data_IF_484316588282
#
_entry.id   IF_484316588282
#
_cell.length_a   1.000
_cell.length_b   1.000
_cell.length_c   1.000
_cell.angle_alpha   90.00
_cell.angle_beta   90.00
_cell.angle_gamma   90.00
#
_symmetry.space_group_name_H-M   'P 1'
#
loop_
_entity.id
_entity.type
_entity.pdbx_description
1 polymer ?
#
# COMPACT_ATOMS: atom_id res chain seq x y z
N UNK A 1 11.68 3.35 30.39
CA UNK A 1 11.33 1.96 31.11
C UNK A 1 11.30 0.93 30.34
N UNK A 2 10.71 0.98 29.22
CA UNK A 2 10.92 -0.21 27.79
C UNK A 2 12.08 0.32 26.96
N UNK A 3 12.03 1.71 26.52
CA UNK A 3 13.19 2.38 25.75
C UNK A 3 14.59 2.48 26.03
N UNK A 4 14.82 2.70 26.98
CA UNK A 4 16.47 2.74 27.63
C UNK A 4 17.75 1.54 27.66
N UNK A 5 17.18 0.20 26.33
CA UNK A 5 17.84 -0.84 26.44
C UNK A 5 18.96 -0.90 25.43
N UNK A 6 19.42 0.30 24.27
CA UNK A 6 20.53 0.18 23.42
C UNK A 6 19.67 1.06 22.11
N UNK A 7 20.42 0.99 21.29
CA UNK A 7 20.22 2.20 20.06
C UNK A 7 19.71 1.12 18.97
N UNK A 8 20.19 -0.23 18.73
CA UNK A 8 19.40 -1.06 17.86
C UNK A 8 17.15 -0.90 18.66
N UNK A 9 16.88 -0.86 19.75
CA UNK A 9 15.75 -0.83 20.24
C UNK A 9 15.17 0.66 19.61
N UNK A 10 15.80 1.67 20.22
CA UNK A 10 15.45 2.92 19.55
C UNK A 10 14.97 2.64 18.25
N UNK A 11 15.59 2.30 17.13
CA UNK A 11 15.79 2.20 15.33
C UNK A 11 14.51 1.35 15.27
N UNK A 12 14.51 0.19 16.07
CA UNK A 12 12.51 -1.09 15.56
C UNK A 12 11.96 -0.09 16.12
N UNK A 13 11.80 0.56 17.56
CA UNK A 13 10.65 1.63 16.99
C UNK A 13 10.31 2.66 16.38
N UNK A 14 11.28 3.46 15.62
CA UNK A 14 11.55 4.10 15.02
C UNK A 14 10.84 3.66 13.88
N UNK A 15 11.50 3.05 13.16
CA UNK A 15 10.71 2.02 11.58
C UNK A 15 9.40 1.72 12.21
N UNK A 16 9.19 0.96 13.26
CA UNK A 16 7.58 0.57 13.95
C UNK A 16 6.41 2.00 13.70
N UNK A 17 6.96 3.13 13.58
CA UNK A 17 6.30 4.06 14.30
C UNK A 17 6.21 4.51 12.92
N UNK A 18 7.46 4.58 11.55
CA UNK A 18 7.12 5.13 10.64
C UNK A 18 5.82 4.48 9.83
N UNK A 19 6.21 2.99 10.13
CA UNK A 19 5.48 1.96 8.82
C UNK A 19 3.87 2.27 9.69
N UNK A 20 3.46 2.30 11.30
CA UNK A 20 1.90 2.97 11.61
C UNK A 20 2.17 4.21 10.74
N UNK A 21 2.82 4.94 10.58
CA UNK A 21 2.83 6.35 9.85
C UNK A 21 1.89 6.17 8.41
N UNK A 22 2.83 5.42 8.26
CA UNK A 22 2.58 5.70 6.24
C UNK A 22 1.00 4.35 5.86
N UNK A 23 0.78 3.69 7.19
CA UNK A 23 -0.13 2.65 7.05
C UNK A 23 -1.56 3.86 7.17
N UNK A 24 -1.14 4.38 8.36
CA UNK A 24 -2.11 5.65 8.50
C UNK A 24 -2.44 6.75 7.33
N UNK A 25 -1.82 7.01 6.89
CA UNK A 25 -1.85 8.02 5.28
C UNK A 25 -2.44 7.17 4.61
N UNK A 26 -2.32 5.92 4.42
CA UNK A 26 -2.75 5.50 3.28
C UNK A 26 -4.14 4.77 3.20
N UNK A 27 -4.22 4.42 4.73
CA UNK A 27 -5.61 4.19 4.87
C UNK A 27 -7.16 5.63 4.96
N UNK A 28 -5.85 6.89 5.41
CA UNK A 28 -6.98 7.66 5.04
C UNK A 28 -7.06 8.33 3.75
N UNK A 29 -6.00 7.99 2.57
CA UNK A 29 -6.05 7.72 1.25
C UNK A 29 -7.34 7.17 0.37
N UNK A 30 -7.45 5.79 0.86
CA UNK A 30 -7.83 4.86 0.22
C UNK A 30 -9.92 5.54 0.50
N UNK A 31 -9.80 5.82 2.01
CA UNK A 31 -11.04 6.12 2.16
C UNK A 31 -12.04 7.45 1.75
N UNK A 32 -10.64 8.31 1.09
CA UNK A 32 -10.99 9.61 0.42
C UNK A 32 -11.34 9.45 -1.17
N UNK A 33 -10.92 8.02 -1.69
CA UNK A 33 -11.17 7.76 -2.48
C UNK A 33 -11.62 7.21 -3.02
N UNK A 34 -12.66 5.84 -1.76
CA UNK A 34 -13.51 5.53 -2.10
C UNK A 34 -15.14 6.04 -2.20
N UNK A 35 -15.13 7.26 -1.99
CA UNK A 35 -16.35 7.97 -1.77
C UNK A 35 -16.37 8.39 -3.55
N UNK A 36 -15.28 8.37 -4.03
CA UNK A 36 -15.29 8.80 -5.66
C UNK A 36 -16.26 7.91 -5.93
N UNK A 37 -16.36 6.77 -5.88
CA UNK A 37 -17.13 5.20 -6.46
C UNK A 37 -19.06 5.61 -6.35
N UNK A 38 -19.29 6.52 -5.23
CA UNK A 38 -20.81 6.84 -5.02
C UNK A 38 -21.17 8.01 -5.64
N UNK A 39 -20.41 8.25 -6.59
CA UNK A 39 -20.87 9.73 -7.59
C UNK A 39 -20.94 9.14 -9.00
N UNK A 40 -22.58 9.30 -9.55
CA UNK A 40 -22.59 8.87 -10.51
C UNK A 40 -21.91 9.42 -11.76
N UNK A 41 -20.95 9.84 -12.75
CA UNK A 41 -20.01 10.56 -13.24
C UNK A 41 -20.85 10.77 -14.44
N UNK A 42 -21.69 9.56 -14.77
CA UNK A 42 -22.67 9.18 -16.78
C UNK A 42 -23.75 9.82 -16.30
N UNK A 43 -24.92 10.96 -16.77
CA UNK A 43 -25.92 10.83 -16.49
C UNK A 43 -26.71 9.75 -16.58
N UNK A 44 -27.64 9.96 -15.69
CA UNK A 44 -28.39 8.62 -15.43
C UNK A 44 -29.79 8.66 -16.40
N UNK A 45 -29.52 9.20 -17.55
CA UNK A 45 -30.59 9.12 -18.32
C UNK A 45 -30.71 7.49 -19.52
N UNK A 46 -31.63 7.01 -19.79
CA UNK A 46 -31.45 5.44 -19.86
C UNK A 46 -31.01 5.91 -21.53
N UNK A 47 -31.35 6.75 -22.09
CA UNK A 47 -30.95 7.00 -23.69
C UNK A 47 -29.48 7.75 -24.03
N UNK A 48 -28.92 7.97 -22.76
CA UNK A 48 -27.57 8.17 -22.99
C UNK A 48 -26.43 7.41 -23.78
N UNK A 49 -25.96 7.68 -24.57
CA UNK A 49 -25.02 6.89 -25.80
C UNK A 49 -23.69 7.58 -25.41
N UNK A 50 -22.31 6.41 -24.94
CA UNK A 50 -21.57 6.97 -24.91
C UNK A 50 -20.55 7.19 -26.49
N UNK A 51 -20.20 8.32 -26.81
CA UNK A 51 -19.88 8.44 -27.98
C UNK A 51 -18.85 9.94 -28.33
N UNK A 52 -17.83 9.38 -29.54
CA UNK A 52 -16.54 11.03 -29.47
C UNK A 52 -17.34 11.71 -28.94
N UNK A 53 -18.60 12.34 -30.08
CA UNK A 53 -19.44 13.86 -29.43
C UNK A 53 -20.27 13.84 -28.42
N UNK A 54 -20.49 12.39 -27.61
CA UNK A 54 -21.13 12.90 -25.92
C UNK A 54 -20.06 12.57 -24.61
N UNK A 55 -18.80 12.19 -25.22
CA UNK A 55 -17.44 11.84 -24.20
C UNK A 55 -17.02 13.67 -23.73
N UNK A 56 -17.32 14.82 -24.49
CA UNK A 56 -16.76 15.81 -23.80
C UNK A 56 -17.77 16.07 -22.63
N UNK A 57 -19.16 16.11 -22.60
CA UNK A 57 -20.07 16.03 -21.56
C UNK A 57 -19.66 15.13 -20.19
N UNK A 58 -18.92 14.48 -20.45
CA UNK A 58 -18.66 13.55 -19.39
C UNK A 58 -17.46 13.95 -18.47
N UNK A 59 -16.47 14.40 -19.48
CA UNK A 59 -15.34 15.04 -19.52
C UNK A 59 -15.72 16.35 -18.20
N UNK A 60 -16.48 16.91 -19.07
CA UNK A 60 -16.75 18.06 -17.93
C UNK A 60 -17.61 17.73 -16.58
N UNK A 61 -18.52 16.73 -16.90
CA UNK A 61 -18.90 16.53 -15.39
C UNK A 61 -17.76 15.64 -14.88
N UNK A 62 -17.21 15.55 -14.87
CA UNK A 62 -15.68 14.91 -13.98
C UNK A 62 -15.03 16.38 -13.32
N UNK A 63 -15.06 17.04 -13.97
CA UNK A 63 -13.98 18.44 -13.87
C UNK A 63 -15.74 19.46 -12.96
N UNK A 64 -16.43 18.83 -13.08
CA UNK A 64 -17.41 20.00 -11.73
C UNK A 64 -17.39 19.08 -10.87
N UNK A 65 -17.44 17.30 -11.01
CA UNK A 65 -17.33 17.08 -9.45
C UNK A 65 -16.44 17.60 -8.49
N UNK A 66 -15.00 17.25 -9.39
CA UNK A 66 -13.87 17.16 -8.56
C UNK A 66 -12.65 18.12 -9.40
N UNK A 67 -12.26 19.11 -8.42
CA UNK A 67 -11.44 20.47 -8.80
C UNK A 67 -9.89 19.31 -9.15
N UNK A 68 -9.54 18.30 -8.68
CA UNK A 68 -8.60 17.64 -9.73
C UNK A 68 -8.81 15.97 -9.34
N UNK A 69 -9.58 15.67 -10.76
CA UNK A 69 -9.82 14.26 -10.80
C UNK A 69 -8.81 13.49 -11.26
N UNK A 70 -7.75 13.89 -11.60
CA UNK A 70 -6.30 12.72 -11.88
C UNK A 70 -5.68 12.21 -10.74
N UNK A 71 -5.94 12.81 -9.57
CA UNK A 71 -5.80 12.12 -8.18
C UNK A 71 -6.67 11.04 -7.91
N UNK A 72 -8.07 10.99 -8.07
CA UNK A 72 -8.59 9.90 -8.39
C UNK A 72 -8.31 9.07 -9.36
N UNK A 73 -8.12 7.60 -8.98
CA UNK A 73 -7.96 6.72 -9.88
C UNK A 73 -9.18 5.88 -10.81
N UNK A 74 -10.47 5.95 -10.11
CA UNK A 74 -11.49 6.26 -11.09
C UNK A 74 -11.78 7.19 -12.30
N UNK A 75 -11.54 8.10 -11.60
CA UNK A 75 -11.90 9.35 -12.72
C UNK A 75 -10.84 9.51 -13.78
N UNK A 76 -9.30 9.49 -13.05
CA UNK A 76 -8.71 9.52 -13.77
C UNK A 76 -8.70 8.68 -15.00
N UNK A 77 -9.11 7.04 -15.12
CA UNK A 77 -9.28 6.28 -15.85
C UNK A 77 -10.38 6.44 -16.44
N UNK A 78 -11.47 7.08 -16.25
CA UNK A 78 -12.41 7.54 -16.86
C UNK A 78 -11.73 8.38 -18.06
N UNK A 79 -11.29 9.18 -18.20
CA UNK A 79 -11.10 10.52 -18.48
C UNK A 79 -10.21 10.10 -19.67
N UNK A 80 -9.12 9.20 -19.75
CA UNK A 80 -8.06 8.54 -20.55
C UNK A 80 -8.99 7.86 -21.38
N UNK A 81 -9.79 6.94 -20.55
CA UNK A 81 -10.57 6.06 -21.47
C UNK A 81 -11.40 7.01 -22.52
N UNK A 82 -12.17 8.27 -22.07
CA UNK A 82 -12.82 9.44 -22.94
C UNK A 82 -11.50 9.89 -23.86
N UNK A 83 -10.58 10.17 -23.59
CA UNK A 83 -9.76 11.13 -24.62
C UNK A 83 -9.04 9.97 -25.58
N UNK A 84 -9.10 8.82 -25.27
CA UNK A 84 -8.64 7.61 -26.28
C UNK A 84 -9.84 7.40 -26.98
N UNK A 85 -11.17 7.28 -26.58
CA UNK A 85 -12.67 7.25 -27.46
C UNK A 85 -12.57 8.05 -28.50
N UNK A 86 -12.26 9.22 -28.29
CA UNK A 86 -12.42 10.94 -28.99
C UNK A 86 -11.42 10.41 -29.97
N UNK A 87 -10.18 10.15 -30.27
CA UNK A 87 -8.77 10.23 -30.84
C UNK A 87 -9.03 9.36 -31.57
N UNK A 88 -9.07 7.71 -30.98
CA UNK A 88 -9.04 6.67 -32.04
C UNK A 88 -10.28 6.25 -32.73
N UNK A 89 -11.97 6.74 -32.10
CA UNK A 89 -12.63 6.08 -32.45
C UNK A 89 -13.50 4.81 -32.81
N UNK A 90 -12.48 4.02 -31.92
CA UNK A 90 -13.03 2.27 -31.76
C UNK A 90 -13.19 2.55 -30.86
N UNK A 91 -14.82 1.51 -30.52
CA UNK A 91 -14.66 1.48 -29.40
C UNK A 91 -14.11 -0.37 -28.49
N UNK A 92 -13.62 -0.92 -29.36
CA UNK A 92 -13.01 -2.26 -28.55
C UNK A 92 -11.79 -1.48 -27.88
N UNK A 93 -11.46 -0.81 -28.51
CA UNK A 93 -10.16 0.07 -27.97
C UNK A 93 -10.16 0.40 -26.57
N UNK A 94 -11.08 1.20 -26.16
CA UNK A 94 -11.80 1.25 -24.88
C UNK A 94 -11.36 0.31 -23.78
N UNK A 95 -11.74 -0.95 -23.87
CA UNK A 95 -11.76 -1.76 -23.11
C UNK A 95 -10.19 -2.17 -22.64
N UNK A 96 -9.78 -2.27 -23.56
CA UNK A 96 -8.13 -2.58 -23.83
C UNK A 96 -7.29 -1.53 -22.95
N UNK A 97 -7.78 -0.41 -22.86
CA UNK A 97 -6.84 0.52 -22.64
C UNK A 97 -7.61 0.32 -21.18
N UNK A 98 -8.92 0.80 -20.67
CA UNK A 98 -9.26 0.33 -19.50
C UNK A 98 -8.50 -0.97 -18.72
N UNK A 99 -8.36 -1.72 -19.05
CA UNK A 99 -7.97 -3.41 -18.32
C UNK A 99 -6.18 -2.96 -18.42
N UNK A 100 -5.01 -2.16 -19.27
CA UNK A 100 -4.00 -1.69 -19.58
C UNK A 100 -3.75 -0.66 -18.26
N UNK A 101 -4.69 0.44 -17.97
CA UNK A 101 -4.61 0.75 -16.82
C UNK A 101 -5.19 0.23 -15.34
N UNK A 102 -5.97 -0.61 -15.33
CA UNK A 102 -6.05 -1.61 -14.14
C UNK A 102 -4.79 -2.40 -13.93
N UNK A 103 -4.10 -3.19 -14.89
CA UNK A 103 -2.90 -3.25 -14.36
C UNK A 103 -1.51 -2.69 -13.92
N UNK A 104 -2.03 -1.57 -14.75
CA UNK A 104 -1.04 -0.53 -14.08
C UNK A 104 -0.71 0.14 -12.84
N UNK A 105 -2.47 0.28 -12.53
CA UNK A 105 -2.70 0.70 -11.23
C UNK A 105 -2.71 -0.62 -10.13
N UNK A 106 -2.92 -1.82 -10.60
CA UNK A 106 -2.24 -3.24 -9.68
C UNK A 106 -0.41 -2.73 -9.43
N UNK A 107 0.10 -2.88 -10.27
CA UNK A 107 1.18 -2.95 -10.43
C UNK A 107 1.92 -1.56 -9.46
N UNK A 108 1.16 0.33 -9.39
CA UNK A 108 1.69 1.22 -9.03
C UNK A 108 1.18 0.53 -7.33
N UNK A 109 -0.26 -0.15 -7.00
CA UNK A 109 -0.21 -0.27 -5.78
C UNK A 109 0.25 -1.18 -4.94
N UNK A 110 0.82 -2.32 -5.99
CA UNK A 110 2.07 -3.02 -5.20
C UNK A 110 3.92 -2.56 -4.90
N UNK A 111 4.24 -1.77 -5.97
CA UNK A 111 4.68 -1.22 -5.70
C UNK A 111 5.25 -0.15 -4.44
N UNK A 112 3.79 0.45 -3.70
CA UNK A 112 4.18 1.52 -3.04
C UNK A 112 4.11 0.67 -1.61
N UNK A 113 4.17 -0.76 -1.62
CA UNK A 113 4.42 -1.31 -0.35
C UNK A 113 5.65 -1.77 -0.24
N UNK A 114 6.30 -1.73 -1.19
CA UNK A 114 7.65 -1.60 -1.20
C UNK A 114 8.38 -1.50 -0.05
N UNK A 115 8.31 0.20 0.01
CA UNK A 115 9.23 0.42 1.61
C UNK A 115 8.96 0.01 2.88
N UNK A 116 7.28 -0.48 3.21
CA UNK A 116 6.99 -1.22 4.13
C UNK A 116 7.04 -2.46 4.11
N UNK A 117 7.38 -3.26 3.24
CA UNK A 117 8.03 -4.59 3.06
C UNK A 117 9.66 -4.43 3.72
N UNK A 118 10.44 -3.70 3.00
CA UNK A 118 11.61 -3.37 3.57
C UNK A 118 11.92 -2.84 5.38
N UNK A 119 10.91 -1.76 5.68
CA UNK A 119 10.91 -1.84 6.80
C UNK A 119 10.76 -3.20 7.96
N UNK A 120 9.66 -4.20 7.28
CA UNK A 120 9.07 -5.10 8.09
C UNK A 120 10.57 -6.13 7.93
N UNK A 121 10.97 -6.36 6.78
CA UNK A 121 12.28 -6.81 6.91
C UNK A 121 13.49 -6.14 8.08
N UNK A 122 13.76 -5.22 8.14
CA UNK A 122 14.63 -4.87 8.74
C UNK A 122 14.12 -4.75 10.49
N UNK A 123 13.01 -4.44 10.44
CA UNK A 123 12.60 -4.60 12.79
C UNK A 123 13.02 -6.05 13.11
N UNK A 124 12.75 -7.06 12.65
CA UNK A 124 13.25 -8.46 13.55
C UNK A 124 15.14 -8.62 12.77
N UNK A 125 15.55 -8.15 11.94
CA UNK A 125 17.00 -8.17 12.02
C UNK A 125 17.95 -7.09 13.14
N UNK A 126 17.38 -5.87 13.13
CA UNK A 126 17.37 -5.29 13.88
C UNK A 126 17.70 -5.73 15.62
N UNK A 127 16.34 -6.50 15.56
CA UNK A 127 15.90 -6.92 17.44
C UNK A 127 17.40 -7.92 17.33
N UNK A 128 17.32 -8.81 16.28
CA UNK A 128 18.48 -9.76 16.55
C UNK A 128 20.05 -9.59 16.34
N UNK A 129 20.25 -7.99 16.12
CA UNK A 129 21.49 -7.64 16.53
C UNK A 129 21.62 -7.26 17.74
N UNK A 130 21.05 -6.75 18.12
CA UNK A 130 20.37 -6.46 19.62
C UNK A 130 20.63 -7.08 20.67
N UNK A 131 20.21 -8.86 20.13
CA UNK A 131 20.58 -9.48 21.03
C UNK A 131 22.06 -10.17 21.01
N UNK A 132 22.89 -10.08 19.67
CA UNK A 132 24.15 -10.68 19.68
C UNK A 132 24.91 -9.33 19.99
N UNK A 133 24.79 -8.62 20.41
CA UNK A 133 24.99 -7.27 21.08
C UNK A 133 25.23 -7.56 22.71
N UNK A 134 24.29 -7.85 23.05
CA UNK A 134 23.83 -8.18 24.44
C UNK A 134 24.19 -9.02 24.69
N UNK A 135 24.65 -10.27 24.14
CA UNK A 135 25.07 -11.57 24.33
C UNK A 135 26.47 -11.17 24.21
N UNK A 136 27.27 -10.64 23.22
CA UNK A 136 28.81 -10.80 23.25
C UNK A 136 29.19 -9.92 24.53
N UNK A 137 28.83 -8.57 25.09
CA UNK A 137 29.18 -7.97 26.19
C UNK A 137 28.83 -8.51 27.40
N UNK A 138 27.68 -9.50 27.87
CA UNK A 138 27.60 -10.17 28.80
C UNK A 138 28.47 -11.52 29.00
N UNK A 139 29.03 -12.43 27.75
CA UNK A 139 30.14 -12.65 27.81
C UNK A 139 31.33 -11.81 28.02
N UNK A 140 31.84 -11.05 27.03
CA UNK A 140 33.04 -10.82 27.28
C UNK A 140 33.02 -9.65 28.84
N UNK A 141 32.32 -9.48 29.47
CA UNK A 141 32.45 -8.98 30.66
C UNK A 141 32.60 -10.18 31.71
N UNK A 142 31.84 -11.17 32.05
CA UNK A 142 32.15 -12.59 32.63
C UNK A 142 33.62 -12.72 32.65
N UNK A 143 34.13 -13.20 31.24
CA UNK A 143 35.74 -13.41 30.83
C UNK A 143 36.72 -12.61 31.75
N UNK A 144 36.07 -11.13 31.02
CA UNK A 144 37.35 -10.08 31.89
C UNK A 144 37.32 -10.09 32.91
N UNK A 145 36.53 -10.61 33.55
CA UNK A 145 36.24 -10.57 35.52
C UNK A 145 36.90 -12.06 36.12
N UNK A 146 36.35 -12.75 35.14
CA UNK A 146 37.29 -14.09 35.64
C UNK A 146 38.48 -14.43 35.98
N UNK A 147 39.30 -13.52 34.89
CA UNK A 147 40.60 -13.17 34.58
C UNK A 147 40.87 -12.73 36.20
N UNK A 148 40.41 -11.66 36.86
CA UNK A 148 40.82 -10.65 37.59
C UNK A 148 40.62 -11.29 39.20
N UNK A 149 39.60 -11.98 39.12
CA UNK A 149 38.62 -12.41 40.70
C UNK A 149 39.11 -13.91 41.38
N UNK A 150 39.38 -13.96 42.29
CA UNK A 150 39.67 -15.26 42.80
C UNK A 150 38.81 -16.18 43.83
N UNK A 151 37.61 -15.06 44.06
CA UNK A 151 37.27 -15.00 45.28
C UNK A 151 35.50 -15.71 44.79
N UNK A 152 35.16 -16.63 45.17
CA UNK A 152 33.87 -17.18 44.76
C UNK A 152 32.40 -16.21 45.22
N UNK A 153 32.56 -15.45 45.79
CA UNK A 153 31.57 -14.09 46.52
C UNK A 153 31.44 -13.23 45.19
N UNK A 154 32.85 -12.47 44.69
CA UNK A 154 32.80 -12.31 43.54
C UNK A 154 31.85 -12.63 42.19
N UNK A 155 32.09 -13.62 41.76
CA UNK A 155 31.42 -14.47 40.72
C UNK A 155 30.00 -14.39 41.05
N UNK A 156 29.07 -14.44 42.19
CA UNK A 156 27.87 -14.23 42.37
C UNK A 156 27.44 -13.06 41.82
N UNK A 157 27.91 -12.30 42.09
CA UNK A 157 27.51 -10.63 41.80
C UNK A 157 27.51 -10.57 39.87
N UNK A 158 28.63 -11.40 39.55
CA UNK A 158 28.67 -11.27 38.15
C UNK A 158 27.66 -11.62 37.28
N UNK A 159 27.44 -13.56 37.94
CA UNK A 159 26.23 -13.76 37.45
C UNK A 159 25.24 -13.10 37.21
N UNK A 160 24.77 -12.22 38.17
CA UNK A 160 23.66 -11.44 38.11
C UNK A 160 23.90 -10.41 37.24
N UNK A 161 24.69 -9.84 36.73
CA UNK A 161 25.00 -8.44 35.89
C UNK A 161 25.37 -9.14 34.58
N UNK A 162 25.40 -10.21 34.12
CA UNK A 162 25.54 -10.68 33.00
C UNK A 162 24.01 -11.81 32.69
N UNK A 163 23.07 -12.03 33.24
CA UNK A 163 21.69 -12.82 33.27
C UNK A 163 20.52 -11.36 33.55
N UNK A 164 21.23 -10.09 34.27
CA UNK A 164 20.64 -9.25 33.05
C UNK A 164 20.48 -8.27 31.81
N UNK A 165 21.67 -8.35 31.79
CA UNK A 165 22.82 -8.08 30.15
C UNK A 165 21.60 -9.33 28.99
N UNK A 166 21.69 -10.67 29.48
CA UNK A 166 20.94 -11.42 28.97
C UNK A 166 19.51 -11.07 28.39
N UNK A 167 18.59 -10.85 29.54
CA UNK A 167 17.07 -10.59 29.83
C UNK A 167 17.27 -9.43 28.93
N UNK A 168 18.11 -8.37 29.31
CA UNK A 168 17.72 -6.99 28.35
C UNK A 168 18.16 -7.54 26.57
N UNK A 169 18.69 -8.28 26.23
CA UNK A 169 18.97 -8.76 25.15
C UNK A 169 17.37 -9.67 24.55
N UNK A 170 17.07 -10.44 25.16
CA UNK A 170 15.99 -11.07 25.29
C UNK A 170 14.70 -10.19 25.06
N UNK A 171 14.27 -8.99 25.75
CA UNK A 171 13.26 -8.52 26.11
C UNK A 171 13.41 -7.46 24.43
N UNK A 172 14.95 -6.93 24.06
CA UNK A 172 14.73 -5.86 22.99
C UNK A 172 14.56 -6.90 21.77
N UNK A 173 14.91 -8.12 21.58
CA UNK A 173 14.03 -8.63 20.13
C UNK A 173 12.39 -9.01 20.61
N UNK A 174 12.35 -9.68 21.12
CA UNK A 174 10.69 -9.51 21.93
C UNK A 174 10.38 -8.51 21.01
N UNK A 175 10.79 -7.65 21.25
CA UNK A 175 9.89 -6.09 21.21
C UNK A 175 9.87 -6.03 19.55
N UNK A 176 10.49 -6.07 19.40
CA UNK A 176 10.87 -5.87 17.52
C UNK A 176 10.33 -7.16 16.83
N UNK A 177 10.33 -8.24 17.33
CA UNK A 177 9.61 -9.48 16.82
C UNK A 177 7.81 -8.80 17.07
N UNK A 178 7.35 -8.80 17.96
CA UNK A 178 5.87 -7.82 18.21
C UNK A 178 5.64 -6.62 17.40
N UNK A 179 6.46 -5.75 17.02
CA UNK A 179 6.23 -4.31 16.34
C UNK A 179 6.09 -5.10 14.86
N UNK A 180 7.06 -5.70 14.26
CA UNK A 180 6.80 -6.47 13.16
C UNK A 180 5.51 -7.29 13.02
N UNK A 181 5.28 -8.01 13.80
CA UNK A 181 3.84 -8.86 13.57
C UNK A 181 2.67 -7.98 13.93
N UNK A 182 2.53 -6.81 14.38
CA UNK A 182 1.55 -5.96 14.81
C UNK A 182 1.66 -5.01 13.39
N UNK A 183 2.51 -4.85 12.65
CA UNK A 183 2.60 -3.96 11.65
C UNK A 183 2.31 -5.20 10.01
N UNK A 184 2.87 -6.25 10.28
CA UNK A 184 2.69 -7.08 9.50
C UNK A 184 0.98 -7.40 9.31
N UNK A 185 0.30 -7.66 10.03
CA UNK A 185 -0.88 -7.99 10.17
C UNK A 185 -1.68 -6.25 9.82
N UNK A 186 -1.52 -5.13 10.64
CA UNK A 186 -2.46 -3.97 9.55
C UNK A 186 -1.74 -3.92 8.16
N UNK A 187 -0.65 -4.21 7.88
CA UNK A 187 -0.17 -3.89 6.55
C UNK A 187 -1.04 -5.23 5.71
N UNK A 188 -1.47 -6.32 6.09
CA UNK A 188 -2.04 -7.29 5.24
C UNK A 188 -3.34 -6.90 5.20
N UNK A 189 -4.13 -6.42 6.25
CA UNK A 189 -5.76 -5.72 6.30
C UNK A 189 -5.55 -4.61 5.25
N UNK A 190 -4.38 -3.69 5.31
CA UNK A 190 -4.66 -2.85 4.06
C UNK A 190 -4.30 -2.64 3.01
N UNK A 191 -3.55 -3.84 2.29
CA UNK A 191 -3.53 -4.37 1.34
C UNK A 191 -4.66 -5.11 0.45
N UNK A 192 -5.24 -5.82 1.63
CA UNK A 192 -6.74 -6.35 1.06
C UNK A 192 -7.70 -5.55 0.54
N UNK A 193 -8.16 -4.00 1.79
CA UNK A 193 -9.03 -3.14 1.48
C UNK A 193 -8.09 -2.17 0.14
N UNK A 194 -7.55 -2.48 -0.35
CA UNK A 194 -6.67 -1.55 -1.53
C UNK A 194 -6.80 -2.18 -3.05
N UNK A 195 -6.24 -3.44 -2.79
CA UNK A 195 -7.09 -4.72 -3.75
C UNK A 195 -8.72 -4.84 -4.20
N UNK A 196 -9.38 -4.65 -3.33
CA UNK A 196 -10.89 -5.19 -3.04
C UNK A 196 -11.55 -3.25 -3.55
N UNK A 197 -10.90 -2.12 -3.81
CA UNK A 197 -10.83 -0.99 -3.89
C UNK A 197 -10.46 -0.58 -5.50
N UNK A 198 -9.45 -1.25 -5.75
CA UNK A 198 -9.28 -1.67 -7.31
C UNK A 198 -10.05 -2.20 -8.43
N UNK A 199 -10.56 -3.63 -7.41
CA UNK A 199 -11.76 -4.25 -7.83
C UNK A 199 -12.86 -3.86 -8.57
N UNK A 200 -13.39 -3.11 -7.53
CA UNK A 200 -14.67 -2.46 -7.29
C UNK A 200 -14.41 -1.08 -8.12
N UNK A 201 -13.61 -0.46 -8.65
CA UNK A 201 -13.12 0.66 -9.77
C UNK A 201 -13.39 0.37 -10.97
N UNK A 202 -12.64 -0.94 -10.84
CA UNK A 202 -12.62 -1.69 -12.66
C UNK A 202 -13.98 -2.22 -12.72
N UNK A 203 -15.05 -2.81 -11.99
CA UNK A 203 -16.02 -3.06 -12.12
C UNK A 203 -17.09 -1.58 -12.14
N UNK A 204 -16.91 -0.73 -11.79
CA UNK A 204 -17.41 1.24 -11.73
C UNK A 204 -16.87 1.20 -13.12
N UNK A 205 -16.16 1.51 -13.53
CA UNK A 205 -15.65 1.95 -15.04
C UNK A 205 -16.26 1.06 -16.07
N UNK A 206 -16.20 -0.48 -16.11
CA UNK A 206 -16.82 -1.58 -17.26
C UNK A 206 -17.88 -1.12 -17.14
N UNK A 207 -18.58 -1.10 -15.47
CA UNK A 207 -20.48 -0.62 -15.31
C UNK A 207 -20.77 0.83 -16.14
N UNK A 208 -19.86 1.91 -16.05
CA UNK A 208 -20.40 3.26 -16.09
C UNK A 208 -19.53 3.28 -18.18
N UNK A 209 -18.86 2.44 -18.29
CA UNK A 209 -18.34 2.81 -19.71
C UNK A 209 -18.77 1.91 -20.92
N UNK A 210 -18.40 0.88 -20.67
CA UNK A 210 -18.81 -0.55 -21.69
C UNK A 210 -20.29 -0.48 -21.71
N UNK A 211 -20.95 -0.86 -20.52
CA UNK A 211 -22.84 -1.06 -20.87
C UNK A 211 -23.15 -0.27 -21.37
N UNK A 212 -22.51 1.07 -21.63
CA UNK A 212 -23.57 2.52 -22.10
C UNK A 212 -22.86 2.60 -23.91
N UNK A 213 -21.98 2.12 -24.24
CA UNK A 213 -21.05 1.86 -25.30
C UNK A 213 -21.78 1.23 -26.61
N UNK A 214 -22.77 2.15 -27.16
CA UNK A 214 -23.52 1.56 -28.47
C UNK A 214 -22.75 1.16 -29.35
N UNK A 215 -22.85 -0.67 -29.82
CA UNK A 215 -21.89 -0.61 -31.11
C UNK A 215 -23.11 -0.19 -32.28
N UNK A 216 -22.17 1.27 -32.99
CA UNK A 216 -23.04 1.24 -34.00
C UNK A 216 -22.57 0.55 -35.03
N UNK A 217 -24.11 -0.04 -35.23
CA UNK A 217 -23.65 -0.96 -36.57
C UNK A 217 -23.06 0.10 -38.05
N UNK A 218 -21.70 -0.47 -38.21
CA UNK A 218 -21.39 -0.24 -39.16
C UNK A 218 -22.52 -0.10 -40.28
N UNK A 219 -23.14 0.99 -41.16
CA UNK A 219 -24.10 1.34 -41.89
C UNK A 219 -23.60 0.15 -43.28
N UNK A 220 -23.59 -0.67 -43.40
CA UNK A 220 -23.67 -1.33 -44.80
C UNK A 220 -24.36 -0.43 -45.77
N UNK A 221 -23.41 0.61 -46.50
CA UNK A 221 -23.51 0.84 -47.63
C UNK A 221 -23.88 -0.46 -48.59
N UNK A 222 -25.44 -0.56 -48.80
CA UNK A 222 -25.83 -1.42 -49.75
C UNK A 222 -25.73 -0.40 -50.88
N UNK A 223 -24.25 -0.66 -51.19
CA UNK A 223 -24.58 0.12 -52.67
C UNK A 223 -25.77 -0.70 -53.74
N UNK A 224 -27.00 -0.32 -53.66
CA UNK A 224 -27.76 -0.06 -55.20
C UNK A 224 -27.10 0.72 -56.36
N UNK A 225 -27.07 -0.06 -56.83
CA UNK A 225 -26.83 0.12 -58.46
C UNK A 225 -27.15 -1.10 -59.26
N UNK A 226 -28.37 -0.91 -59.88
CA UNK A 226 -28.34 -1.24 -61.12
C UNK A 226 -27.73 -2.25 -61.79
#
# INVERSE_FOLDING_TARGET
MLLDRGPTQHAAVFLGIWSAAILLMKRRKLQIQRQSLQHPVIPENYDFVLSSNTADQVIRNIHAIAESPDRFIVFNRILIALSNLKNLGRVGDVDDILRSLAERDESSHQTSFATLGGFLWAIPVLGFIGTVLGLAQAIGNFSSLLDEQADVSGIVGELKQVTGGLSTAFETTLLALVIALVIQLWMTEQKKAEEVFLDDSQEYCLKQIVSRIRILPTKFNGESQD
#
